data_IF_588871939472
#
_entry.id   IF_588871939472
#
_cell.length_a   1.000
_cell.length_b   1.000
_cell.length_c   1.000
_cell.angle_alpha   90.00
_cell.angle_beta   90.00
_cell.angle_gamma   90.00
#
_symmetry.space_group_name_H-M   'P 1'
#
loop_
_entity.id
_entity.type
_entity.pdbx_description
1 polymer ?
#
# COMPACT_ATOMS: atom_id res chain seq x y z
N UNK A 1 46.44 5.50 38.75
CA UNK A 1 46.81 6.38 37.57
C UNK A 1 45.43 6.77 37.16
N UNK A 2 44.87 8.10 37.46
CA UNK A 2 43.44 8.75 37.28
C UNK A 2 43.39 9.02 36.26
N UNK A 3 42.40 8.77 35.43
CA UNK A 3 41.93 8.98 34.38
C UNK A 3 41.50 10.56 34.21
N UNK A 4 42.10 11.52 33.20
CA UNK A 4 41.81 12.95 33.23
C UNK A 4 40.63 13.12 32.33
N UNK A 5 39.58 13.67 33.28
CA UNK A 5 38.58 13.82 32.34
C UNK A 5 38.92 14.90 31.49
N UNK A 6 38.87 14.73 29.96
CA UNK A 6 38.96 15.86 29.07
C UNK A 6 37.79 16.86 29.46
N UNK A 7 38.22 18.19 29.84
CA UNK A 7 37.62 19.17 29.70
C UNK A 7 37.65 19.68 27.99
N UNK A 8 36.25 19.20 27.16
CA UNK A 8 35.71 19.86 26.21
C UNK A 8 35.70 21.16 26.26
N UNK A 9 35.84 22.44 25.54
CA UNK A 9 36.02 23.65 25.45
C UNK A 9 34.17 23.72 25.26
N UNK A 10 33.72 24.93 25.37
CA UNK A 10 32.25 24.62 25.16
C UNK A 10 31.72 25.01 23.96
N UNK A 11 32.25 25.48 23.55
CA UNK A 11 32.52 26.19 21.42
C UNK A 11 32.42 24.24 21.08
N UNK A 12 33.37 23.57 21.67
CA UNK A 12 33.25 22.12 21.18
C UNK A 12 31.61 21.20 21.14
N UNK A 13 31.39 21.53 22.70
CA UNK A 13 30.49 20.84 22.91
C UNK A 13 28.98 21.24 21.96
N UNK A 14 29.05 22.59 22.08
CA UNK A 14 28.03 23.29 21.26
C UNK A 14 27.89 22.83 19.88
N UNK A 15 29.23 22.58 19.25
CA UNK A 15 29.37 22.17 17.73
C UNK A 15 28.92 20.70 17.63
N UNK A 16 29.38 20.15 18.89
CA UNK A 16 28.59 18.71 18.97
C UNK A 16 27.28 18.58 18.95
N UNK A 17 26.82 19.11 19.55
CA UNK A 17 24.82 19.41 19.72
C UNK A 17 24.77 19.68 18.20
N UNK A 18 24.81 20.78 17.81
CA UNK A 18 24.59 21.39 16.54
C UNK A 18 24.22 20.04 15.10
N UNK A 19 26.05 19.34 15.42
CA UNK A 19 26.34 18.03 14.50
C UNK A 19 25.25 17.26 14.90
N UNK A 20 25.07 16.71 16.37
CA UNK A 20 23.51 15.62 16.59
C UNK A 20 22.45 16.20 16.25
N UNK A 21 22.06 17.27 16.16
CA UNK A 21 20.85 17.92 16.00
C UNK A 21 20.23 17.59 14.37
N UNK A 22 21.76 18.01 13.83
CA UNK A 22 21.69 18.21 12.57
C UNK A 22 21.84 16.20 11.79
N UNK A 23 21.89 15.64 12.65
CA UNK A 23 22.38 14.19 12.50
C UNK A 23 20.61 13.72 12.90
N UNK A 24 19.64 14.15 13.54
CA UNK A 24 18.73 13.64 14.19
C UNK A 24 17.05 14.07 13.43
N UNK A 25 17.63 14.77 12.01
CA UNK A 25 16.59 15.57 11.70
C UNK A 25 16.55 14.92 10.32
N UNK A 26 17.35 13.70 9.82
CA UNK A 26 16.67 12.72 9.14
C UNK A 26 15.10 11.77 9.63
N UNK A 27 14.53 12.83 9.80
CA UNK A 27 13.26 12.22 9.77
C UNK A 27 13.14 11.12 8.10
N UNK A 28 13.18 9.96 8.45
CA UNK A 28 13.57 8.72 7.66
C UNK A 28 12.49 9.52 6.33
N UNK A 29 12.97 9.48 5.18
CA UNK A 29 12.18 10.10 4.11
C UNK A 29 11.93 8.64 3.86
N UNK A 30 10.91 7.72 3.91
CA UNK A 30 10.80 6.43 3.14
C UNK A 30 9.25 6.51 2.83
N UNK A 31 8.92 5.97 2.20
CA UNK A 31 7.12 5.48 1.39
C UNK A 31 6.94 3.87 2.12
N UNK A 32 5.94 4.19 2.68
CA UNK A 32 5.35 2.77 3.28
C UNK A 32 4.13 2.46 1.99
N UNK A 33 3.76 1.46 1.84
CA UNK A 33 3.13 0.83 0.94
C UNK A 33 2.16 -0.06 2.27
N UNK A 34 0.45 -0.11 2.76
CA UNK A 34 0.21 -0.73 3.12
C UNK A 34 -1.22 -1.19 2.29
N UNK A 35 -1.36 -2.82 2.62
CA UNK A 35 -2.30 -3.89 1.61
C UNK A 35 -3.51 -3.59 2.51
N UNK A 36 -4.74 -3.16 1.95
CA UNK A 36 -6.42 -2.91 2.78
C UNK A 36 -7.03 -3.75 2.51
N UNK A 37 -7.85 -4.19 3.29
CA UNK A 37 -8.96 -4.56 2.54
C UNK A 37 -10.28 -4.47 4.15
N UNK A 38 -11.97 -4.24 3.19
CA UNK A 38 -12.73 -4.30 4.08
C UNK A 38 -13.67 -5.62 4.15
N UNK A 39 -14.38 -5.71 4.86
CA UNK A 39 -15.49 -6.48 4.62
C UNK A 39 -16.72 -5.82 4.04
N UNK A 40 -17.38 -6.28 3.06
CA UNK A 40 -18.79 -6.02 2.50
C UNK A 40 -19.74 -6.55 2.66
N UNK A 41 -20.96 -6.65 1.90
CA UNK A 41 -21.81 -7.34 1.60
C UNK A 41 -22.66 -7.08 0.25
N UNK A 42 -22.65 -8.34 -0.58
CA UNK A 42 -22.83 -8.36 -1.84
C UNK A 42 -24.60 -8.14 -2.28
N UNK A 43 -25.35 -8.16 -1.03
CA UNK A 43 -26.51 -8.15 -1.05
C UNK A 43 -26.71 -6.22 -0.45
N UNK A 44 -25.51 -5.83 0.86
CA UNK A 44 -26.20 -5.02 1.13
C UNK A 44 -24.83 -4.44 1.51
N UNK A 45 -25.25 -2.34 1.32
CA UNK A 45 -23.71 -1.99 1.97
C UNK A 45 -23.38 -1.64 0.43
N UNK A 46 -21.31 -1.59 1.07
CA UNK A 46 -20.59 -1.56 0.62
C UNK A 46 -20.05 -2.97 0.12
N UNK A 47 -19.87 -3.73 -1.55
CA UNK A 47 -19.27 -4.37 -2.00
C UNK A 47 -17.90 -4.82 -1.42
N UNK A 48 -17.54 -5.91 -1.13
CA UNK A 48 -16.23 -6.18 -0.36
C UNK A 48 -14.82 -5.45 -1.31
N UNK A 49 -13.50 -5.10 -0.60
CA UNK A 49 -12.74 -4.90 -1.55
C UNK A 49 -12.00 -4.77 -1.12
N UNK A 50 -10.58 -4.51 -1.85
CA UNK A 50 -8.45 -4.28 -0.91
C UNK A 50 -8.34 -3.04 -2.19
N UNK A 51 -7.19 -2.54 -1.36
CA UNK A 51 -6.30 -1.25 -2.17
C UNK A 51 -5.60 -1.52 -1.19
N UNK A 52 -4.36 -0.47 -2.08
CA UNK A 52 -3.40 -0.28 -1.28
C UNK A 52 -3.16 1.56 -1.03
N UNK A 53 -2.91 2.04 0.15
CA UNK A 53 -2.21 3.41 0.61
C UNK A 53 -0.91 3.69 0.74
N UNK A 54 -0.54 4.43 0.36
CA UNK A 54 1.00 5.14 -0.39
C UNK A 54 1.36 5.86 0.75
N UNK A 55 1.89 6.58 1.94
CA UNK A 55 2.49 7.53 2.85
C UNK A 55 3.85 7.52 3.15
N UNK A 56 4.20 8.55 3.50
CA UNK A 56 5.28 8.69 3.90
C UNK A 56 5.90 10.24 2.97
N UNK A 57 7.91 10.09 2.48
CA UNK A 57 8.48 11.16 1.59
C UNK A 57 8.93 10.44 0.85
N UNK A 58 9.30 10.96 -0.28
CA UNK A 58 10.30 10.33 -1.19
C UNK A 58 11.42 11.12 -0.99
N UNK A 59 12.68 9.92 -0.74
CA UNK A 59 13.89 10.13 -0.92
C UNK A 59 14.77 11.53 -1.38
N UNK A 60 14.29 11.06 -2.60
CA UNK A 60 15.25 12.13 -3.55
C UNK A 60 14.53 13.07 -3.64
N UNK A 61 13.27 13.38 -3.27
CA UNK A 61 12.55 14.83 -3.50
C UNK A 61 12.40 15.48 -2.48
N UNK A 62 12.34 14.97 -1.23
CA UNK A 62 11.30 15.25 -0.14
C UNK A 62 9.80 15.75 -0.49
N UNK A 63 9.26 15.28 -1.47
CA UNK A 63 8.29 15.18 -1.90
C UNK A 63 7.12 14.43 -0.94
N UNK A 64 5.79 14.73 -0.16
CA UNK A 64 5.30 14.12 0.88
C UNK A 64 3.89 13.27 0.04
N UNK A 65 4.16 12.13 0.16
CA UNK A 65 3.23 10.98 -0.35
C UNK A 65 2.01 10.82 0.21
N UNK A 66 0.92 11.10 -0.31
CA UNK A 66 -0.47 10.21 1.00
C UNK A 66 -1.70 10.32 0.01
N UNK A 67 -1.45 8.73 -0.71
CA UNK A 67 -2.48 8.54 -1.88
C UNK A 67 -2.82 6.88 -1.43
N UNK A 68 -3.91 7.01 -1.83
CA UNK A 68 -4.31 5.35 -2.16
C UNK A 68 -5.33 5.00 -2.98
N UNK A 69 -5.35 3.73 -3.65
CA UNK A 69 -5.58 3.31 -4.69
C UNK A 69 -6.71 2.03 -4.90
N UNK A 70 -7.52 1.65 -5.09
CA UNK A 70 -8.51 0.42 -5.37
C UNK A 70 -9.04 0.73 -6.80
N UNK A 71 -9.54 -0.85 -7.42
CA UNK A 71 -10.31 -0.79 -8.59
C UNK A 71 -11.12 -1.07 -8.82
N UNK A 72 -12.30 -0.59 -9.82
CA UNK A 72 -13.52 -1.48 -9.48
C UNK A 72 -14.17 -1.12 -10.56
N UNK A 73 -15.04 -1.37 -10.99
CA UNK A 73 -16.21 -1.13 -11.92
C UNK A 73 -16.69 0.51 -11.98
N UNK A 74 -16.95 1.76 -12.61
CA UNK A 74 -16.80 2.71 -12.85
C UNK A 74 -18.90 2.84 -12.16
N UNK A 75 -19.31 1.99 -12.65
CA UNK A 75 -20.97 1.73 -12.27
C UNK A 75 -21.17 0.46 -11.82
N UNK A 76 -21.44 0.11 -10.66
CA UNK A 76 -22.08 -1.18 -10.00
C UNK A 76 -23.83 -1.12 -10.32
N UNK A 77 -23.28 -2.35 -11.80
CA UNK A 77 -25.20 -2.90 -12.14
C UNK A 77 -24.74 -4.22 -11.98
N UNK A 78 -26.11 -4.93 -12.30
CA UNK A 78 -25.98 -6.15 -12.55
C UNK A 78 -25.36 -6.86 -14.05
N UNK A 79 -24.81 -6.05 -15.09
CA UNK A 79 -24.31 -6.52 -15.96
C UNK A 79 -22.74 -6.51 -15.57
N UNK A 80 -22.43 -6.37 -14.33
CA UNK A 80 -21.01 -6.99 -13.84
C UNK A 80 -21.15 -8.30 -13.39
N UNK A 81 -22.09 -9.13 -13.44
CA UNK A 81 -22.35 -10.28 -13.39
C UNK A 81 -22.01 -11.35 -14.80
N UNK A 82 -21.92 -10.44 -15.68
CA UNK A 82 -22.62 -11.27 -17.16
C UNK A 82 -21.30 -11.19 -17.79
N UNK A 83 -19.82 -9.91 -17.93
CA UNK A 83 -18.92 -10.12 -18.22
C UNK A 83 -18.15 -8.22 -17.61
N UNK A 84 -16.63 -8.36 -18.64
CA UNK A 84 -16.33 -6.95 -18.16
C UNK A 84 -16.63 -5.35 -18.13
N UNK A 85 -16.58 -4.53 -17.79
CA UNK A 85 -17.74 -3.22 -17.78
C UNK A 85 -16.96 -2.42 -17.59
N UNK A 86 -17.51 -1.15 -17.58
CA UNK A 86 -15.92 0.07 -17.54
C UNK A 86 -15.70 0.36 -16.04
N UNK A 87 -14.66 0.97 -16.37
CA UNK A 87 -13.78 0.70 -14.78
C UNK A 87 -13.19 2.13 -14.46
N UNK A 88 -12.65 2.15 -12.79
CA UNK A 88 -12.15 3.52 -12.14
C UNK A 88 -11.10 2.50 -11.44
N UNK A 89 -9.75 3.66 -11.33
CA UNK A 89 -9.21 3.91 -10.13
C UNK A 89 -9.91 4.66 -8.98
N UNK A 90 -10.43 4.31 -8.11
CA UNK A 90 -10.85 4.75 -6.96
C UNK A 90 -9.66 5.05 -5.22
N UNK A 91 -9.88 6.21 -4.60
CA UNK A 91 -9.45 6.38 -3.38
C UNK A 91 -10.63 6.26 -2.29
N UNK A 92 -10.14 5.77 -1.38
CA UNK A 92 -10.89 5.92 -0.26
C UNK A 92 -10.76 7.07 0.59
N UNK A 93 -11.55 7.70 1.42
CA UNK A 93 -11.73 8.90 2.31
C UNK A 93 -10.35 8.09 3.58
N UNK A 94 -9.85 9.32 4.31
CA UNK A 94 -9.12 8.94 5.23
C UNK A 94 -10.45 8.42 6.25
N UNK A 95 -11.36 9.04 6.41
CA UNK A 95 -12.28 8.44 7.37
C UNK A 95 -12.85 6.67 7.17
N UNK A 96 -12.95 6.12 5.92
CA UNK A 96 -12.91 4.69 5.57
C UNK A 96 -11.60 4.05 5.46
N UNK A 97 -10.16 4.81 5.39
CA UNK A 97 -9.63 3.91 5.75
C UNK A 97 -9.02 3.55 6.90
N UNK A 98 -9.74 4.59 8.10
CA UNK A 98 -9.14 4.35 9.49
C UNK A 98 -10.33 3.33 9.82
N UNK A 99 -11.00 2.61 9.10
CA UNK A 99 -12.03 1.40 9.34
C UNK A 99 -11.97 0.52 8.29
N UNK A 100 -10.76 -0.07 7.53
CA UNK A 100 -10.23 -1.18 7.54
C UNK A 100 -9.37 -2.10 7.98
N UNK A 101 -9.33 -3.08 7.49
CA UNK A 101 -8.29 -3.85 8.05
C UNK A 101 -6.81 -4.06 6.91
N UNK A 102 -5.34 -3.47 7.77
CA UNK A 102 -4.50 -3.46 7.46
C UNK A 102 -3.96 -4.77 7.29
N UNK A 103 -3.99 -5.30 6.30
CA UNK A 103 -3.11 -6.87 6.27
C UNK A 103 -1.34 -6.89 6.61
N UNK A 104 -0.79 -5.92 5.84
CA UNK A 104 0.58 -6.29 5.89
C UNK A 104 0.94 -4.41 5.46
N UNK A 105 2.13 -4.45 5.66
CA UNK A 105 3.12 -3.08 5.48
C UNK A 105 4.13 -3.54 4.87
N UNK A 106 5.10 -2.42 3.99
CA UNK A 106 6.20 -2.99 3.14
C UNK A 106 6.53 -1.03 3.29
N UNK A 107 7.97 -1.17 3.65
CA UNK A 107 8.84 0.32 3.72
C UNK A 107 9.50 -0.10 1.87
N UNK A 108 8.98 0.95 0.87
CA UNK A 108 9.38 1.00 -0.20
C UNK A 108 10.27 1.83 -0.99
N UNK A 109 11.21 1.65 -2.03
CA UNK A 109 12.20 2.48 -2.52
C UNK A 109 11.14 3.16 -3.92
N UNK A 110 11.78 4.34 -3.76
CA UNK A 110 11.17 5.49 -4.95
C UNK A 110 11.13 4.85 -6.42
N UNK A 111 12.13 4.13 -6.55
CA UNK A 111 11.95 3.47 -7.88
C UNK A 111 10.82 2.47 -7.66
N UNK A 112 10.34 1.17 -6.51
CA UNK A 112 9.25 0.85 -6.65
C UNK A 112 8.12 1.71 -6.46
N UNK A 113 8.25 2.58 -5.74
CA UNK A 113 6.85 3.95 -5.93
C UNK A 113 6.60 4.55 -7.15
N UNK A 114 7.75 4.20 -7.45
CA UNK A 114 7.22 4.98 -9.18
C UNK A 114 6.83 3.86 -10.25
N UNK A 115 7.17 2.99 -10.16
CA UNK A 115 6.68 1.62 -11.03
C UNK A 115 5.38 1.27 -10.44
N UNK A 116 4.66 1.16 -8.86
CA UNK A 116 3.32 1.17 -8.93
C UNK A 116 2.45 2.42 -9.03
N UNK A 117 3.26 3.60 -9.15
CA UNK A 117 2.01 4.65 -10.06
C UNK A 117 1.95 4.75 -11.35
N UNK A 118 3.15 3.75 -11.98
CA UNK A 118 3.02 3.97 -13.55
C UNK A 118 2.04 2.71 -13.69
N UNK A 119 1.87 1.62 -12.78
CA UNK A 119 0.61 0.72 -12.87
C UNK A 119 -0.51 1.02 -12.30
N UNK A 120 -0.52 1.99 -11.81
CA UNK A 120 -1.86 2.55 -11.41
C UNK A 120 -2.14 3.50 -12.25
N UNK A 121 -1.32 3.65 -13.04
CA UNK A 121 -1.96 4.86 -14.02
C UNK A 121 -2.48 4.21 -15.43
N UNK A 122 -2.01 3.11 -15.75
CA UNK A 122 -2.14 1.99 -16.35
C UNK A 122 -2.80 1.30 -16.33
N UNK A 123 -3.67 0.99 -14.79
CA UNK A 123 -5.16 0.33 -14.91
C UNK A 123 -6.08 1.36 -15.04
N UNK A 124 -5.71 2.72 -14.29
CA UNK A 124 -6.96 3.94 -14.90
C UNK A 124 -7.59 4.02 -16.34
N UNK A 125 -6.36 3.90 -16.84
CA UNK A 125 -6.59 4.31 -18.67
C UNK A 125 -6.28 3.58 -19.78
N UNK A 126 -6.28 2.09 -19.14
CA UNK A 126 -7.08 1.29 -19.94
C UNK A 126 -8.05 1.58 -20.85
N UNK A 127 -8.07 0.98 -22.26
CA UNK A 127 -9.16 1.32 -23.27
C UNK A 127 -10.10 0.67 -23.14
N UNK A 128 -11.84 0.68 -22.96
CA UNK A 128 -12.65 -0.47 -23.37
C UNK A 128 -13.36 -0.54 -21.78
N UNK A 129 -14.12 -1.68 -21.85
CA UNK A 129 -14.48 -2.39 -20.85
C UNK A 129 -13.15 -3.64 -20.21
N UNK A 130 -12.78 -3.20 -18.70
CA UNK A 130 -11.83 -3.70 -18.57
C UNK A 130 -11.86 -4.02 -16.81
N UNK A 131 -12.83 -4.04 -16.22
CA UNK A 131 -13.22 -4.51 -14.65
C UNK A 131 -13.77 -5.74 -15.00
N UNK A 132 -13.98 -6.78 -14.79
CA UNK A 132 -14.20 -8.00 -14.57
C UNK A 132 -13.77 -8.96 -13.77
N UNK A 133 -15.18 -9.53 -12.47
CA UNK A 133 -15.10 -10.18 -11.07
C UNK A 133 -14.23 -11.25 -11.38
N UNK A 134 -14.04 -12.32 -12.26
CA UNK A 134 -12.88 -13.04 -12.18
C UNK A 134 -11.56 -12.84 -12.72
N UNK A 135 -11.85 -12.05 -13.45
CA UNK A 135 -10.28 -12.06 -14.77
C UNK A 135 -9.67 -10.59 -14.49
N UNK A 136 -10.09 -9.69 -13.62
CA UNK A 136 -9.65 -8.08 -13.82
C UNK A 136 -10.18 -7.52 -12.38
N UNK A 137 -10.35 -7.69 -11.25
CA UNK A 137 -11.05 -6.95 -10.10
C UNK A 137 -9.54 -6.34 -9.30
N UNK A 138 -10.58 -5.73 -7.88
CA UNK A 138 -9.34 -5.56 -7.18
C UNK A 138 -8.31 -6.07 -6.35
N UNK A 139 -8.73 -7.49 -6.48
CA UNK A 139 -7.48 -8.42 -6.19
C UNK A 139 -6.91 -8.37 -7.19
N UNK A 140 -6.64 -8.81 -8.33
CA UNK A 140 -5.53 -8.63 -9.41
C UNK A 140 -5.10 -7.25 -9.34
N UNK A 141 -5.67 -6.52 -9.17
CA UNK A 141 -4.81 -5.32 -9.29
C UNK A 141 -4.01 -4.82 -7.58
N UNK A 142 -4.00 -5.19 -6.47
CA UNK A 142 -3.20 -5.28 -5.60
C UNK A 142 -2.56 -6.48 -5.72
N UNK A 143 -3.03 -7.18 -6.38
CA UNK A 143 -2.07 -8.65 -6.62
C UNK A 143 -0.62 -8.68 -7.49
N UNK A 144 -1.08 -7.25 -8.44
CA UNK A 144 -0.11 -6.51 -9.22
C UNK A 144 0.68 -5.52 -8.61
N UNK A 145 0.43 -4.56 -7.36
CA UNK A 145 1.38 -3.96 -6.71
C UNK A 145 2.13 -4.96 -5.77
N UNK A 146 1.59 -6.03 -5.57
CA UNK A 146 2.17 -6.76 -4.35
C UNK A 146 3.33 -7.72 -5.64
N UNK A 147 3.07 -7.89 -6.35
CA UNK A 147 4.66 -8.71 -7.34
C UNK A 147 5.52 -7.72 -7.59
N UNK A 148 5.15 -6.27 -8.02
CA UNK A 148 5.95 -5.35 -8.14
C UNK A 148 7.30 -5.23 -7.07
N UNK A 149 6.63 -5.21 -5.77
CA UNK A 149 7.22 -5.64 -4.83
C UNK A 149 8.22 -7.00 -4.53
N UNK A 150 8.09 -7.83 -5.36
CA UNK A 150 8.99 -9.21 -5.74
C UNK A 150 7.73 -10.08 -4.57
N UNK A 151 6.41 -9.77 -4.08
CA UNK A 151 5.43 -10.95 -3.16
C UNK A 151 5.14 -11.94 -4.34
N UNK A 152 4.87 -13.25 -3.73
CA UNK A 152 4.31 -13.98 -4.64
C UNK A 152 2.86 -14.18 -4.03
N UNK A 153 2.19 -14.09 -5.07
CA UNK A 153 0.39 -14.10 -5.54
C UNK A 153 0.23 -15.26 -6.53
N UNK A 154 -0.94 -15.43 -6.40
CA UNK A 154 -1.98 -16.78 -6.79
C UNK A 154 -3.33 -15.91 -6.69
N UNK A 155 -4.15 -16.65 -7.59
CA UNK A 155 -5.24 -16.28 -7.55
C UNK A 155 -6.50 -17.12 -7.48
N UNK A 156 -6.59 -18.02 -6.25
CA UNK A 156 -7.26 -19.45 -6.37
C UNK A 156 -9.46 -19.01 -6.41
N UNK A 157 -9.79 -19.95 -7.20
CA UNK A 157 -10.92 -19.10 -7.97
C UNK A 157 -12.10 -19.22 -6.83
N UNK A 158 -11.93 -19.71 -5.82
CA UNK A 158 -12.93 -19.38 -4.70
C UNK A 158 -12.66 -18.41 -3.78
N UNK A 159 -11.97 -17.25 -4.02
CA UNK A 159 -11.36 -15.99 -3.26
C UNK A 159 -11.32 -15.25 -4.41
N UNK A 160 -11.59 -15.03 -5.40
CA UNK A 160 -11.91 -13.67 -6.48
C UNK A 160 -12.43 -12.82 -5.79
N UNK A 161 -13.58 -12.91 -5.11
CA UNK A 161 -14.28 -12.07 -4.63
C UNK A 161 -14.31 -11.99 -3.04
N UNK A 162 -13.11 -12.38 -2.46
CA UNK A 162 -13.03 -12.55 -0.88
C UNK A 162 -11.67 -11.79 -0.62
N UNK A 163 -11.72 -10.52 -0.78
CA UNK A 163 -10.38 -9.96 -0.72
C UNK A 163 -9.58 -9.83 0.85
N UNK A 164 -10.45 -10.04 1.76
CA UNK A 164 -9.60 -10.19 2.99
C UNK A 164 -8.96 -11.79 2.92
N UNK A 165 -10.02 -12.61 2.53
CA UNK A 165 -9.53 -14.05 2.76
C UNK A 165 -8.13 -13.70 1.54
N UNK A 166 -8.07 -13.06 0.59
CA UNK A 166 -7.11 -13.20 -0.24
C UNK A 166 -5.91 -12.87 0.37
N UNK A 167 -5.48 -11.51 0.88
CA UNK A 167 -4.67 -10.69 1.67
C UNK A 167 -4.28 -11.52 2.76
N UNK A 168 -4.78 -12.77 3.12
CA UNK A 168 -4.41 -13.21 4.36
C UNK A 168 -3.82 -14.40 3.56
N UNK A 169 -3.80 -15.28 2.58
CA UNK A 169 -3.55 -16.02 1.57
C UNK A 169 -1.59 -15.45 1.32
N UNK A 170 -2.14 -14.32 1.03
CA UNK A 170 -0.97 -13.54 0.32
C UNK A 170 -0.13 -13.32 1.31
N UNK A 171 -0.12 -13.15 2.87
CA UNK A 171 0.04 -13.02 3.92
C UNK A 171 0.81 -14.16 4.34
N UNK A 172 -0.13 -15.48 4.15
CA UNK A 172 0.80 -17.21 4.34
C UNK A 172 1.89 -17.37 3.22
N UNK A 173 1.51 -17.34 2.30
CA UNK A 173 2.54 -17.43 0.63
C UNK A 173 4.25 -16.49 1.37
N UNK A 174 4.27 -15.33 2.32
CA UNK A 174 5.48 -14.43 1.95
C UNK A 174 5.53 -14.81 3.49
N UNK A 175 5.82 -15.89 4.19
CA UNK A 175 5.99 -16.02 5.76
C UNK A 175 7.30 -14.98 6.25
N UNK A 176 8.25 -14.03 5.11
CA UNK A 176 9.21 -13.03 5.53
C UNK A 176 8.29 -11.40 5.93
N UNK A 177 7.19 -11.49 5.30
CA UNK A 177 6.04 -10.25 5.96
C UNK A 177 6.48 -9.94 7.58
N UNK A 178 6.24 -11.23 8.28
CA UNK A 178 5.91 -11.62 9.90
C UNK A 178 4.55 -10.62 9.70
N UNK A 179 3.78 -10.97 9.20
CA UNK A 179 2.67 -10.57 9.28
C UNK A 179 1.19 -11.70 9.69
N UNK A 180 0.41 -11.42 10.59
CA UNK A 180 -0.54 -12.14 11.68
C UNK A 180 -1.53 -11.64 10.19
N UNK A 181 -2.50 -12.86 10.13
CA UNK A 181 -3.77 -12.86 8.97
C UNK A 181 -4.76 -12.77 10.40
N UNK A 182 -5.80 -11.81 9.56
CA UNK A 182 -6.84 -11.22 10.10
C UNK A 182 -8.03 -11.61 10.11
N UNK A 183 -8.76 -12.40 10.94
CA UNK A 183 -10.31 -12.86 10.74
C UNK A 183 -11.17 -12.13 10.30
#
# INVERSE_FOLDING_TARGET
MPAKLLRLPRLAVHLLALFLFAWSSAAMAEVRIHFHSFDGSVLWGRYPHTFIVLEGTLEATGEAVNENYGFSARKVTPAILTGPVEHMVLAETEKNIRNTNRHFTLTITDRQYRRIIAEVNAWQNAPGKYYDLEKRNCIHFVGRMAEILGLKVDYPDDMLRRPKKWLNHVTRMNPELDAEVID
#
